data_IF_026987297911
#
_entry.id   IF_026987297911
#
_cell.length_a   1.000
_cell.length_b   1.000
_cell.length_c   1.000
_cell.angle_alpha   90.00
_cell.angle_beta   90.00
_cell.angle_gamma   90.00
#
_symmetry.space_group_name_H-M   'P 1'
#
loop_
_entity.id
_entity.type
_entity.pdbx_description
1 polymer ?
#
# COMPACT_ATOMS: atom_id res chain seq x y z
N UNK A 1 3.90 -8.28 24.84
CA UNK A 1 2.83 -8.63 24.35
C UNK A 1 2.35 -7.48 24.39
N UNK A 2 1.63 -6.73 23.14
CA UNK A 2 1.14 -5.57 23.03
C UNK A 2 0.18 -6.20 22.41
N UNK A 3 -1.23 -6.30 23.03
CA UNK A 3 -2.72 -6.33 22.33
C UNK A 3 -2.81 -4.66 21.86
N UNK A 4 -3.14 -4.74 20.31
CA UNK A 4 -3.84 -3.76 19.91
C UNK A 4 -5.00 -4.45 18.60
N UNK A 5 -6.12 -3.78 19.22
CA UNK A 5 -6.87 -4.10 19.01
C UNK A 5 -7.69 -5.33 18.54
N UNK A 6 -9.40 -5.43 18.86
CA UNK A 6 -10.27 -6.17 18.57
C UNK A 6 -10.88 -5.41 17.53
N UNK A 7 -11.29 -6.42 16.17
CA UNK A 7 -12.08 -5.58 15.58
C UNK A 7 -13.57 -6.56 15.33
N UNK A 8 -14.46 -5.82 15.83
CA UNK A 8 -16.06 -6.31 15.64
C UNK A 8 -16.83 -5.55 14.49
N UNK A 9 -17.19 -6.23 13.47
CA UNK A 9 -18.09 -5.83 12.69
C UNK A 9 -19.12 -7.01 12.74
N UNK A 10 -20.48 -6.52 12.56
CA UNK A 10 -21.53 -7.90 12.32
C UNK A 10 -21.42 -9.14 12.21
N UNK A 11 -20.81 -9.47 13.73
CA UNK A 11 -20.52 -10.90 13.80
C UNK A 11 -19.51 -11.34 12.94
N UNK A 12 -18.71 -10.57 12.56
CA UNK A 12 -16.87 -10.94 11.74
C UNK A 12 -15.97 -10.62 13.00
N UNK A 13 -15.47 -11.32 13.45
CA UNK A 13 -14.25 -10.75 14.06
C UNK A 13 -12.47 -10.89 13.76
N UNK A 14 -12.59 -9.97 12.36
CA UNK A 14 -11.27 -10.35 11.70
C UNK A 14 -10.18 -9.58 12.74
N UNK A 15 -9.25 -10.78 13.48
CA UNK A 15 -8.19 -10.42 14.16
C UNK A 15 -7.54 -10.41 12.83
N UNK A 16 -6.29 -8.69 13.24
CA UNK A 16 -5.19 -8.79 12.92
C UNK A 16 -4.24 -9.18 13.94
N UNK A 17 -3.55 -9.84 14.10
CA UNK A 17 -2.76 -9.93 15.39
C UNK A 17 -1.61 -9.13 14.89
N UNK A 18 -0.81 -7.89 15.12
CA UNK A 18 0.09 -7.09 15.16
C UNK A 18 1.41 -7.93 14.12
N UNK A 19 1.72 -7.50 12.95
CA UNK A 19 3.39 -7.59 13.14
C UNK A 19 4.07 -6.97 13.53
N UNK A 20 4.34 -8.31 14.46
CA UNK A 20 5.16 -8.22 15.80
C UNK A 20 6.90 -7.78 14.94
N UNK A 21 7.16 -6.93 14.49
CA UNK A 21 8.38 -6.37 14.09
C UNK A 21 9.41 -6.89 15.17
N UNK A 22 9.69 -8.30 15.42
CA UNK A 22 10.75 -8.72 16.28
C UNK A 22 12.27 -8.58 15.37
N UNK A 23 12.88 -7.28 15.19
CA UNK A 23 13.92 -6.59 15.40
C UNK A 23 14.75 -7.53 15.52
N UNK A 24 15.33 -8.88 15.41
CA UNK A 24 16.47 -9.47 16.08
C UNK A 24 17.90 -9.20 15.32
N UNK A 25 18.45 -7.93 15.99
CA UNK A 25 19.74 -7.47 15.42
C UNK A 25 20.66 -8.60 16.22
N UNK A 26 20.99 -9.92 14.62
CA UNK A 26 21.76 -10.99 15.32
C UNK A 26 23.48 -10.59 14.48
N UNK A 27 24.08 -9.86 15.31
CA UNK A 27 25.36 -9.16 15.48
C UNK A 27 26.01 -10.98 15.06
N UNK A 28 26.06 -10.58 13.99
CA UNK A 28 27.47 -11.88 12.84
C UNK A 28 28.08 -10.72 12.45
N UNK A 29 29.72 -10.81 12.77
CA UNK A 29 30.44 -9.67 11.88
C UNK A 29 30.56 -9.75 10.81
N UNK A 30 30.02 -9.80 9.90
CA UNK A 30 29.95 -10.22 8.21
C UNK A 30 28.66 -9.48 7.40
N UNK A 31 28.11 -9.37 7.99
CA UNK A 31 26.56 -9.06 7.15
C UNK A 31 25.20 -8.80 7.86
N UNK A 32 24.36 -7.47 8.32
CA UNK A 32 23.19 -7.29 9.03
C UNK A 32 22.19 -8.43 8.21
N UNK A 33 21.85 -9.86 8.63
CA UNK A 33 20.54 -10.34 7.79
C UNK A 33 19.03 -9.80 8.39
N UNK A 34 18.49 -9.22 7.29
CA UNK A 34 17.15 -8.39 7.93
C UNK A 34 16.29 -10.28 8.21
N UNK A 35 15.69 -10.65 8.88
CA UNK A 35 14.63 -11.59 9.54
C UNK A 35 13.69 -10.59 9.75
N UNK A 36 12.46 -11.46 9.09
CA UNK A 36 11.29 -10.94 8.98
C UNK A 36 9.86 -12.01 9.79
N UNK A 37 9.39 -11.96 10.88
CA UNK A 37 8.87 -12.87 11.63
C UNK A 37 7.53 -11.86 11.75
N UNK A 38 6.51 -12.94 10.95
CA UNK A 38 4.90 -12.20 11.39
C UNK A 38 3.95 -13.42 11.62
N UNK A 39 3.10 -13.05 12.77
CA UNK A 39 1.98 -14.09 13.00
C UNK A 39 1.03 -13.55 12.53
N UNK A 40 0.01 -13.99 11.57
CA UNK A 40 -1.63 -13.05 10.85
C UNK A 40 -2.37 -14.27 11.66
N UNK A 41 -3.46 -13.88 11.91
CA UNK A 41 -4.36 -14.79 12.12
C UNK A 41 -5.89 -14.35 12.42
N UNK A 42 -6.45 -14.95 10.84
CA UNK A 42 -7.69 -13.97 10.62
C UNK A 42 -8.90 -15.48 11.45
N UNK A 43 -9.91 -14.77 12.13
CA UNK A 43 -10.91 -15.02 12.54
C UNK A 43 -12.20 -14.65 11.88
N UNK A 44 -13.00 -15.36 11.42
CA UNK A 44 -14.33 -15.45 10.88
C UNK A 44 -15.48 -15.78 11.30
N UNK A 45 -16.47 -15.14 11.29
CA UNK A 45 -17.30 -15.54 12.50
C UNK A 45 -17.19 -15.95 13.41
N UNK A 46 -18.22 -17.48 13.87
CA UNK A 46 -17.97 -17.74 15.32
C UNK A 46 -17.52 -19.55 14.93
N UNK A 47 -16.17 -19.42 14.01
CA UNK A 47 -15.64 -20.44 13.90
C UNK A 47 -14.35 -21.03 13.02
N UNK A 48 -14.21 -20.18 11.51
CA UNK A 48 -12.75 -20.20 11.19
C UNK A 48 -12.30 -19.75 11.73
N UNK A 49 -10.58 -19.90 12.08
CA UNK A 49 -9.51 -19.63 12.69
C UNK A 49 -8.34 -19.97 11.17
N UNK A 50 -7.96 -19.08 11.01
CA UNK A 50 -6.50 -19.28 10.15
C UNK A 50 -5.63 -18.51 10.68
N UNK A 51 -4.59 -19.25 10.39
CA UNK A 51 -2.90 -19.04 11.64
C UNK A 51 -1.97 -19.09 10.37
N UNK A 52 -1.53 -17.65 9.66
CA UNK A 52 -0.60 -17.73 9.03
C UNK A 52 0.71 -17.01 9.76
N UNK A 53 2.02 -17.95 10.04
CA UNK A 53 3.07 -17.84 9.96
C UNK A 53 3.89 -17.16 9.65
N UNK A 54 4.25 -15.50 9.06
CA UNK A 54 5.04 -15.33 7.79
C UNK A 54 6.71 -15.40 8.23
N UNK A 55 7.82 -16.12 7.70
CA UNK A 55 9.11 -16.12 8.58
C UNK A 55 10.09 -16.34 6.98
N UNK A 56 9.33 -15.96 5.78
CA UNK A 56 10.28 -15.87 4.63
C UNK A 56 9.47 -15.47 3.90
N UNK A 57 10.22 -14.52 2.60
CA UNK A 57 9.49 -14.06 1.41
C UNK A 57 8.54 -14.84 0.44
N UNK A 58 8.61 -16.20 0.28
CA UNK A 58 8.16 -17.08 0.11
C UNK A 58 7.13 -17.21 1.08
N UNK A 59 6.57 -16.91 1.92
CA UNK A 59 5.64 -16.96 2.83
C UNK A 59 4.24 -15.63 2.11
N UNK A 60 4.46 -14.66 1.73
CA UNK A 60 3.64 -14.00 1.26
C UNK A 60 2.70 -14.04 0.15
N UNK A 61 3.64 -14.84 -0.71
CA UNK A 61 2.36 -16.00 -2.04
C UNK A 61 1.85 -16.90 -0.95
N UNK A 62 2.26 -17.30 0.12
CA UNK A 62 0.86 -17.92 0.95
C UNK A 62 0.04 -17.26 1.31
N UNK A 63 0.43 -16.12 1.84
CA UNK A 63 -0.77 -15.30 2.69
C UNK A 63 -1.84 -14.63 1.74
N UNK A 64 -0.82 -14.17 0.39
CA UNK A 64 -2.15 -14.02 -0.90
C UNK A 64 -2.86 -14.79 -1.20
N UNK A 65 -2.47 -16.09 -1.19
CA UNK A 65 -3.18 -16.95 -1.44
C UNK A 65 -4.39 -17.74 -0.37
N UNK A 66 -4.28 -17.34 0.81
CA UNK A 66 -4.77 -17.32 1.88
C UNK A 66 -6.05 -15.80 1.66
N UNK A 67 -5.55 -15.07 1.55
CA UNK A 67 -6.53 -13.52 1.65
C UNK A 67 -7.45 -13.78 0.56
N UNK A 68 -6.69 -14.29 -0.82
CA UNK A 68 -7.79 -14.64 -2.11
C UNK A 68 -8.68 -15.78 -1.83
N UNK A 69 -8.28 -16.95 -1.08
CA UNK A 69 -9.06 -17.80 -0.32
C UNK A 69 -10.52 -17.42 0.34
N UNK A 70 -10.15 -16.59 1.40
CA UNK A 70 -10.98 -15.85 2.25
C UNK A 70 -11.77 -14.86 1.75
N UNK A 71 -11.58 -13.92 1.07
CA UNK A 71 -12.43 -13.26 0.05
C UNK A 71 -13.36 -14.06 -0.75
N UNK A 72 -12.56 -15.34 -1.55
CA UNK A 72 -13.80 -16.00 -2.71
C UNK A 72 -14.90 -16.79 -1.25
N UNK A 73 -14.75 -17.33 -0.35
CA UNK A 73 -15.45 -17.85 0.58
C UNK A 73 -16.81 -16.70 0.71
N UNK A 74 -16.08 -15.95 1.21
CA UNK A 74 -17.08 -14.49 1.98
C UNK A 74 -17.90 -14.12 0.54
N UNK A 75 -17.32 -13.34 -0.66
CA UNK A 75 -17.79 -13.28 -1.74
C UNK A 75 -18.96 -14.43 -2.16
N UNK A 76 -18.69 -15.46 -2.16
CA UNK A 76 -19.85 -16.60 -2.55
C UNK A 76 -20.96 -16.89 -1.11
N UNK A 77 -20.83 -16.38 -0.64
CA UNK A 77 -21.93 -16.39 0.51
C UNK A 77 -22.29 -15.31 0.61
N UNK A 78 -21.60 -13.59 0.15
CA UNK A 78 -22.90 -12.81 0.55
C UNK A 78 -22.25 -11.74 -0.80
N UNK A 79 -22.69 -12.38 -2.15
CA UNK A 79 -22.06 -11.80 -3.30
C UNK A 79 -22.79 -10.64 -3.74
N UNK A 80 -24.18 -10.45 -3.82
CA UNK A 80 -25.22 -9.36 -4.30
C UNK A 80 -24.43 -8.42 -3.17
N UNK A 81 -24.74 -8.86 -1.86
CA UNK A 81 -24.06 -7.38 -0.78
C UNK A 81 -22.52 -7.06 -0.88
N UNK A 82 -21.91 -7.85 -1.25
CA UNK A 82 -20.39 -7.63 -1.28
C UNK A 82 -20.61 -7.17 -2.75
N UNK A 83 -20.99 -7.09 -4.03
CA UNK A 83 -20.86 -6.40 -4.61
C UNK A 83 -21.43 -4.97 -4.75
N UNK A 84 -22.69 -4.63 -4.26
CA UNK A 84 -23.24 -3.43 -4.17
C UNK A 84 -22.41 -2.66 -3.09
N UNK A 85 -22.22 -3.22 -2.08
CA UNK A 85 -20.87 -2.70 -1.08
C UNK A 85 -19.21 -1.91 -1.79
N UNK A 86 -19.20 -3.20 -2.71
CA UNK A 86 -18.06 -2.92 -3.43
C UNK A 86 -18.28 -1.50 -4.47
N UNK A 87 -19.36 -2.01 -5.24
CA UNK A 87 -20.00 -0.61 -6.18
C UNK A 87 -19.58 0.66 -5.81
N UNK A 88 -20.92 1.02 -4.14
CA UNK A 88 -20.30 2.19 -3.50
C UNK A 88 -19.43 2.83 -3.30
N UNK A 89 -18.39 2.09 -3.15
CA UNK A 89 -16.78 1.93 -2.28
C UNK A 89 -15.99 2.57 -3.62
N UNK A 90 -16.78 1.68 -4.61
CA UNK A 90 -15.71 2.35 -6.29
C UNK A 90 -15.76 3.47 -6.58
N UNK A 91 -17.34 4.03 -6.26
CA UNK A 91 -17.81 5.59 -6.29
C UNK A 91 -17.29 6.31 -5.56
N UNK A 92 -17.37 6.41 -4.12
CA UNK A 92 -16.91 7.13 -3.22
C UNK A 92 -15.13 7.05 -3.27
N UNK A 93 -14.36 6.04 -4.01
CA UNK A 93 -12.76 6.29 -4.16
C UNK A 93 -13.23 7.35 -5.12
N UNK A 94 -13.42 7.34 -6.47
CA UNK A 94 -13.57 8.42 -7.78
C UNK A 94 -13.74 9.49 -6.86
N UNK A 95 -14.66 10.17 -6.09
CA UNK A 95 -15.13 11.38 -5.61
C UNK A 95 -14.14 11.75 -4.67
N UNK A 96 -13.16 10.42 -4.01
CA UNK A 96 -12.11 11.21 -3.21
C UNK A 96 -10.79 11.93 -3.50
N UNK A 97 -11.12 11.21 -4.95
CA UNK A 97 -9.80 11.14 -6.02
C UNK A 97 -9.48 12.32 -7.41
N UNK A 98 -11.22 13.00 -7.27
CA UNK A 98 -11.14 13.44 -8.90
C UNK A 98 -10.72 14.45 -8.98
N UNK A 99 -10.69 15.79 -7.92
CA UNK A 99 -9.71 16.82 -8.06
C UNK A 99 -8.33 16.51 -8.51
N UNK A 100 -7.80 15.43 -8.29
CA UNK A 100 -6.31 14.88 -8.02
C UNK A 100 -6.51 14.51 -9.49
N UNK A 101 -6.61 13.32 -9.89
CA UNK A 101 -7.35 12.70 -11.01
C UNK A 101 -7.47 13.75 -12.35
N UNK A 102 -8.23 14.43 -12.48
CA UNK A 102 -8.27 15.86 -13.39
C UNK A 102 -7.05 16.56 -13.43
N UNK A 103 -6.48 17.16 -12.59
CA UNK A 103 -5.21 17.77 -11.97
C UNK A 103 -4.27 17.75 -13.39
N UNK A 104 -3.70 18.60 -14.79
CA UNK A 104 -2.96 18.53 -15.16
C UNK A 104 -1.54 17.96 -15.36
N UNK A 105 -1.07 18.14 -14.06
CA UNK A 105 -0.09 18.26 -13.49
C UNK A 105 -0.25 16.30 -13.19
N UNK A 106 -1.25 15.90 -12.55
CA UNK A 106 -1.33 14.68 -12.22
C UNK A 106 -1.23 13.91 -13.48
N UNK A 107 -2.59 14.81 -14.62
CA UNK A 107 -1.92 13.85 -15.82
C UNK A 107 -0.87 13.41 -16.76
N UNK A 108 0.22 14.20 -16.20
CA UNK A 108 1.24 13.78 -16.98
C UNK A 108 2.24 12.72 -16.42
N UNK A 109 1.69 12.53 -15.66
CA UNK A 109 2.33 11.46 -15.19
C UNK A 109 1.55 10.32 -16.29
N UNK A 110 1.43 10.07 -17.08
CA UNK A 110 0.83 8.94 -17.94
C UNK A 110 2.18 8.68 -19.01
N UNK A 111 2.81 10.07 -19.18
CA UNK A 111 4.14 9.86 -19.94
C UNK A 111 4.72 9.23 -19.28
N UNK A 112 5.33 9.20 -18.33
CA UNK A 112 6.16 8.08 -17.61
C UNK A 112 6.45 6.98 -17.42
N UNK A 113 6.86 6.09 -18.29
CA UNK A 113 7.28 4.64 -18.10
C UNK A 113 7.39 4.21 -16.60
N UNK A 114 6.50 3.20 -15.59
CA UNK A 114 6.87 3.21 -14.51
C UNK A 114 7.50 1.58 -14.34
N UNK A 115 6.46 0.37 -14.63
CA UNK A 115 6.66 -0.66 -14.37
C UNK A 115 5.98 -1.93 -15.22
N UNK A 116 6.91 -2.26 -16.30
CA UNK A 116 6.51 -3.57 -17.44
C UNK A 116 5.41 -1.96 -18.75
N UNK A 117 4.62 -2.75 -18.75
CA UNK A 117 3.64 -1.69 -19.46
C UNK A 117 2.84 -0.82 -18.76
N UNK A 118 3.26 -0.28 -17.44
CA UNK A 118 2.10 0.41 -16.74
C UNK A 118 2.74 1.71 -16.64
N UNK A 119 2.32 2.78 -16.94
CA UNK A 119 2.74 3.82 -16.78
C UNK A 119 2.67 4.87 -15.13
N UNK A 120 3.24 5.46 -14.70
CA UNK A 120 3.29 6.17 -13.24
C UNK A 120 2.01 6.62 -12.69
N UNK A 121 1.47 7.47 -13.80
CA UNK A 121 -0.36 7.89 -13.06
C UNK A 121 -1.03 6.05 -12.78
N UNK A 122 -0.89 4.99 -13.90
CA UNK A 122 -1.90 4.08 -13.56
C UNK A 122 -1.15 3.28 -12.01
N UNK A 123 -0.50 3.29 -12.07
CA UNK A 123 0.61 2.69 -10.87
C UNK A 123 -0.32 3.71 -9.48
N UNK A 124 -0.01 4.83 -9.40
CA UNK A 124 -0.54 5.50 -8.47
C UNK A 124 -2.09 5.34 -8.51
N UNK A 125 -2.75 5.09 -9.59
CA UNK A 125 -4.19 4.85 -9.46
C UNK A 125 -4.51 3.28 -8.84
N UNK A 126 -3.86 2.69 -9.33
CA UNK A 126 -4.26 1.19 -8.86
C UNK A 126 -3.55 0.94 -7.34
N UNK A 127 -2.63 1.71 -6.91
CA UNK A 127 -1.78 1.65 -5.47
C UNK A 127 -2.96 2.72 -4.74
N UNK A 128 -3.46 3.58 -5.02
CA UNK A 128 -4.53 4.47 -4.14
C UNK A 128 -5.75 4.04 -3.99
N UNK A 129 -6.33 3.12 -4.90
CA UNK A 129 -7.39 2.30 -5.04
C UNK A 129 -7.72 1.44 -3.88
N UNK A 130 -6.17 0.05 -3.63
CA UNK A 130 -5.90 -0.41 -2.65
C UNK A 130 -5.69 0.26 -1.57
N UNK A 131 -4.80 0.99 -1.39
CA UNK A 131 -5.03 1.80 -0.17
C UNK A 131 -5.97 2.25 0.35
N UNK A 132 -6.87 2.62 -0.15
CA UNK A 132 -8.46 2.93 -0.01
C UNK A 132 -9.23 1.78 0.71
N UNK A 133 -9.21 0.73 -0.46
CA UNK A 133 -9.98 -0.44 0.20
C UNK A 133 -9.72 -1.01 1.28
N UNK A 134 -8.20 -0.99 1.88
CA UNK A 134 -7.45 -1.37 3.05
C UNK A 134 -8.01 -0.65 3.89
N UNK A 135 -7.84 0.36 4.08
CA UNK A 135 -8.21 1.48 5.12
C UNK A 135 -9.66 1.46 5.15
N UNK A 136 -10.75 1.53 4.36
CA UNK A 136 -12.10 1.57 4.59
C UNK A 136 -11.96 -0.03 5.05
N UNK A 137 -11.78 -1.03 4.76
CA UNK A 137 -12.03 -2.41 5.32
C UNK A 137 -11.21 -2.32 7.05
N UNK A 138 -10.50 -1.75 7.42
CA UNK A 138 -10.13 -1.68 8.59
C UNK A 138 -10.63 0.20 9.38
N UNK A 139 -11.69 0.76 8.82
CA UNK A 139 -12.03 2.13 9.44
C UNK A 139 -11.12 3.23 9.56
N UNK A 140 -10.09 3.10 8.97
CA UNK A 140 -9.30 4.22 8.78
C UNK A 140 -9.66 4.98 8.18
N UNK A 141 -8.78 6.18 8.25
CA UNK A 141 -8.93 7.82 6.92
C UNK A 141 -8.71 7.02 5.56
N UNK A 142 -9.61 6.32 4.88
CA UNK A 142 -9.73 6.00 3.63
C UNK A 142 -9.40 6.95 2.24
N UNK A 143 -9.78 8.05 2.76
CA UNK A 143 -10.30 9.73 1.79
C UNK A 143 -8.81 9.93 2.08
N UNK A 144 -7.83 10.51 2.67
CA UNK A 144 -6.91 10.43 3.21
C UNK A 144 -5.67 9.48 2.66
N UNK A 145 -6.35 7.79 2.78
CA UNK A 145 -5.10 7.24 1.73
C UNK A 145 -5.90 7.03 0.47
N UNK A 146 -6.54 7.23 0.06
CA UNK A 146 -6.38 7.36 -1.89
C UNK A 146 -5.96 8.66 -2.12
N UNK A 147 -5.90 9.71 -1.53
CA UNK A 147 -5.63 11.18 -2.43
C UNK A 147 -4.05 10.84 -1.98
N UNK A 148 -3.45 10.19 -0.80
CA UNK A 148 -2.06 10.27 -0.68
C UNK A 148 -1.54 9.34 -1.58
N UNK A 149 -2.32 8.38 -1.75
CA UNK A 149 -1.96 6.84 -2.25
C UNK A 149 -2.10 7.57 -4.40
N UNK A 150 -2.87 8.39 -4.60
CA UNK A 150 -2.41 9.27 -5.82
C UNK A 150 -1.61 10.02 -6.26
N UNK A 151 -0.94 10.72 -4.99
CA UNK A 151 0.24 11.55 -5.50
C UNK A 151 1.77 11.28 -4.60
N UNK A 152 1.90 9.48 -4.31
CA UNK A 152 2.57 9.27 -3.82
C UNK A 152 4.29 8.87 -4.66
N UNK A 153 3.94 9.03 -6.21
CA UNK A 153 5.24 9.08 -6.96
C UNK A 153 4.50 10.17 -7.81
N UNK A 154 4.25 11.05 -7.51
CA UNK A 154 4.56 12.59 -8.39
C UNK A 154 5.84 13.34 -8.27
N UNK A 155 6.32 12.49 -8.94
CA UNK A 155 7.97 12.85 -9.15
C UNK A 155 8.21 13.84 -10.33
N UNK A 156 7.38 13.00 -11.54
CA UNK A 156 7.24 14.13 -13.31
C UNK A 156 8.42 13.95 -13.94
N UNK A 157 9.23 12.65 -13.82
CA UNK A 157 10.12 12.54 -15.00
C UNK A 157 10.56 10.62 -15.16
N UNK A 158 11.24 10.74 -15.92
CA UNK A 158 11.33 9.18 -16.59
C UNK A 158 12.47 8.56 -15.62
N UNK A 159 11.81 8.11 -14.61
CA UNK A 159 13.27 7.06 -13.27
C UNK A 159 14.31 6.22 -14.34
N UNK A 160 13.88 5.80 -15.26
CA UNK A 160 15.02 4.49 -15.97
C UNK A 160 16.05 5.44 -16.69
N UNK A 161 15.94 6.92 -17.26
CA UNK A 161 17.21 8.14 -17.16
C UNK A 161 17.39 9.12 -16.67
N UNK A 162 16.20 9.25 -16.23
CA UNK A 162 16.88 10.49 -14.98
C UNK A 162 18.06 10.61 -14.30
N UNK A 163 19.00 9.03 -13.69
CA UNK A 163 19.92 9.02 -13.95
C UNK A 163 21.21 9.09 -14.19
N UNK A 164 21.31 9.04 -15.72
CA UNK A 164 21.67 9.24 -16.91
C UNK A 164 21.62 10.95 -17.27
N UNK A 165 20.58 11.28 -16.94
CA UNK A 165 20.28 13.08 -17.66
C UNK A 165 21.26 14.26 -16.40
N UNK A 166 20.72 13.78 -15.35
CA UNK A 166 20.62 14.71 -13.96
C UNK A 166 22.01 13.92 -13.12
N UNK A 167 22.61 12.63 -13.59
CA UNK A 167 23.33 12.21 -12.21
C UNK A 167 23.35 11.66 -10.98
N UNK A 168 21.52 11.84 -10.46
CA UNK A 168 20.94 11.62 -9.68
C UNK A 168 20.88 9.98 -9.35
N UNK A 169 21.35 9.04 -9.20
CA UNK A 169 21.37 7.83 -9.18
C UNK A 169 20.53 7.02 -7.81
N UNK A 170 20.44 7.97 -6.43
CA UNK A 170 19.58 7.30 -5.99
C UNK A 170 17.88 7.72 -5.82
N UNK A 171 17.29 7.54 -7.17
CA UNK A 171 15.81 7.27 -7.16
C UNK A 171 14.89 7.08 -6.12
N UNK A 172 15.40 5.79 -5.64
CA UNK A 172 14.59 5.12 -4.86
C UNK A 172 14.52 5.25 -3.37
N UNK A 173 15.77 6.37 -2.95
CA UNK A 173 15.52 7.40 -1.63
C UNK A 173 15.07 8.49 -1.55
N UNK A 174 15.17 9.40 -2.90
CA UNK A 174 14.94 10.51 -2.91
C UNK A 174 13.23 11.41 -3.50
N UNK A 175 13.15 9.91 -4.60
CA UNK A 175 11.83 10.25 -4.60
C UNK A 175 10.48 11.11 -4.07
N UNK A 176 10.42 10.26 -2.96
CA UNK A 176 9.08 9.95 -1.92
C UNK A 176 9.27 11.62 -1.60
N UNK A 177 10.81 12.44 -1.45
CA UNK A 177 10.42 13.83 -0.62
C UNK A 177 10.37 14.48 -2.26
N UNK A 178 10.70 14.27 -3.20
CA UNK A 178 10.40 14.94 -4.53
C UNK A 178 9.02 15.04 -4.48
N UNK A 179 7.91 13.87 -4.45
CA UNK A 179 6.67 13.61 -5.09
C UNK A 179 5.92 14.39 -3.92
N UNK A 180 6.56 14.27 -2.51
CA UNK A 180 5.68 15.02 -1.43
C UNK A 180 5.82 16.58 -1.47
N UNK A 181 7.28 17.29 -2.41
CA UNK A 181 7.29 18.58 -2.61
C UNK A 181 6.24 19.21 -3.68
N UNK A 182 6.08 17.95 -4.77
CA UNK A 182 5.12 18.94 -5.45
C UNK A 182 3.87 18.43 -5.18
N UNK A 183 3.35 17.89 -4.27
CA UNK A 183 1.93 17.62 -3.83
C UNK A 183 1.20 18.15 -2.83
N UNK A 184 2.45 19.10 -2.20
CA UNK A 184 2.28 20.32 -1.27
C UNK A 184 2.08 21.97 -1.97
N UNK A 185 3.28 21.64 -3.45
CA UNK A 185 3.00 22.76 -4.32
C UNK A 185 1.36 23.20 -4.80
N UNK A 186 1.20 22.37 -5.23
CA UNK A 186 -0.30 21.94 -6.05
C UNK A 186 -1.52 21.42 -4.89
N UNK A 187 -1.49 20.76 -4.12
CA UNK A 187 -2.44 20.73 -3.27
C UNK A 187 -2.58 20.54 -1.66
N UNK A 188 -3.39 21.27 -1.10
CA UNK A 188 -3.43 21.78 0.77
C UNK A 188 -3.37 19.89 0.68
N UNK A 189 -2.49 19.43 1.51
CA UNK A 189 -2.31 17.97 2.30
C UNK A 189 -2.32 17.99 3.88
N UNK A 190 -3.18 17.02 4.44
CA UNK A 190 -3.24 16.54 5.75
C UNK A 190 -1.91 16.08 6.33
N UNK A 191 -1.95 15.82 7.47
CA UNK A 191 -0.74 15.05 8.00
C UNK A 191 -0.61 13.40 7.10
N UNK A 192 -1.86 12.73 7.37
CA UNK A 192 -1.95 10.97 6.76
C UNK A 192 -1.60 11.24 5.39
N UNK A 193 -2.12 12.08 4.45
CA UNK A 193 -1.89 12.24 3.10
C UNK A 193 -0.19 12.44 2.66
N UNK A 194 0.53 13.39 3.53
CA UNK A 194 1.85 13.82 3.61
C UNK A 194 2.84 12.60 3.89
N UNK A 195 2.30 11.70 5.00
CA UNK A 195 2.90 10.38 5.62
C UNK A 195 2.71 9.21 4.69
N UNK A 196 1.67 8.91 3.71
CA UNK A 196 1.36 8.22 3.19
C UNK A 196 2.28 8.51 2.16
N UNK A 197 2.74 9.44 1.43
CA UNK A 197 3.75 10.00 0.20
C UNK A 197 5.10 9.98 0.66
N UNK A 198 5.41 10.11 1.71
CA UNK A 198 6.83 10.27 2.67
C UNK A 198 7.58 9.19 2.77
N UNK A 199 6.78 8.08 3.21
CA UNK A 199 6.76 7.45 3.57
C UNK A 199 6.70 5.59 2.99
N UNK A 200 5.96 5.51 2.06
CA UNK A 200 5.64 4.85 0.48
C UNK A 200 6.95 3.84 0.46
N UNK A 201 7.95 4.05 0.73
CA UNK A 201 9.23 3.22 -0.22
C UNK A 201 9.90 2.53 1.53
N UNK A 202 9.46 2.86 2.62
CA UNK A 202 10.12 2.15 3.60
C UNK A 202 10.13 0.86 3.21
N UNK A 203 10.72 -0.05 3.31
CA UNK A 203 12.02 0.29 4.54
C UNK A 203 13.09 0.66 3.80
N UNK A 204 12.88 0.93 2.21
CA UNK A 204 14.04 1.72 1.69
C UNK A 204 14.43 3.03 1.66
N UNK A 205 13.60 3.49 2.51
CA UNK A 205 13.76 4.81 2.83
C UNK A 205 13.83 4.52 4.53
N UNK A 206 15.16 4.06 4.69
CA UNK A 206 14.97 3.99 6.35
C UNK A 206 14.32 4.50 7.53
N UNK A 207 14.72 6.15 7.03
CA UNK A 207 14.56 6.89 8.24
C UNK A 207 13.35 7.50 7.95
N UNK A 208 12.44 7.11 6.95
CA UNK A 208 11.22 7.88 6.74
C UNK A 208 10.07 6.54 7.12
N UNK A 209 10.34 6.28 8.42
CA UNK A 209 9.42 5.29 9.33
C UNK A 209 7.85 6.17 8.89
N UNK A 210 6.79 5.47 8.54
CA UNK A 210 5.37 5.67 8.83
C UNK A 210 4.68 6.03 10.00
N UNK A 211 4.14 7.07 10.35
CA UNK A 211 3.97 7.20 11.66
C UNK A 211 2.26 7.49 11.66
N UNK A 212 1.83 7.23 10.64
CA UNK A 212 0.04 7.04 10.41
C UNK A 212 -0.47 5.41 10.23
N UNK A 213 -0.89 4.90 10.53
CA UNK A 213 -1.88 3.38 9.81
C UNK A 213 -1.84 3.15 8.42
N UNK A 214 -2.65 4.15 7.68
CA UNK A 214 -2.61 4.28 6.11
C UNK A 214 -0.88 4.69 5.70
N UNK A 215 -0.37 5.12 6.14
CA UNK A 215 1.29 5.31 5.79
C UNK A 215 2.03 3.85 6.13
N UNK A 216 1.59 3.45 7.05
CA UNK A 216 1.89 1.49 7.22
C UNK A 216 1.50 0.74 5.83
N UNK A 217 -0.03 1.14 5.46
CA UNK A 217 -0.69 0.26 4.37
C UNK A 217 -0.31 0.58 3.07
N UNK A 218 0.20 1.94 2.73
CA UNK A 218 1.21 2.18 1.31
C UNK A 218 2.52 1.74 1.17
N UNK A 219 2.88 1.19 2.13
CA UNK A 219 3.81 0.25 2.02
C UNK A 219 3.75 -1.21 1.01
N UNK A 220 2.53 -1.90 1.63
CA UNK A 220 2.51 -2.89 1.24
C UNK A 220 1.58 -2.96 -0.03
N UNK A 221 0.56 -1.67 -0.52
CA UNK A 221 -0.01 -1.40 -1.25
C UNK A 221 0.56 -1.47 -2.79
N UNK A 222 1.65 -0.42 -2.40
CA UNK A 222 2.81 0.17 -3.76
C UNK A 222 3.46 -1.04 -4.04
N UNK A 223 4.08 -1.70 -2.80
CA UNK A 223 5.26 -2.90 -3.31
C UNK A 223 4.08 -4.06 -4.44
N UNK A 224 3.13 -4.10 -3.70
CA UNK A 224 1.68 -5.36 -3.84
C UNK A 224 1.43 -4.87 -5.44
N UNK A 225 1.31 -3.85 -5.52
CA UNK A 225 0.93 -3.23 -7.69
C UNK A 225 2.40 -4.07 -8.22
N UNK A 226 3.41 -2.78 -7.61
CA UNK A 226 4.72 -2.45 -8.53
C UNK A 226 5.19 -4.15 -8.98
N UNK A 227 4.74 -4.93 -7.70
CA UNK A 227 5.29 -6.77 -7.87
C UNK A 227 4.27 -7.10 -9.38
N UNK A 228 2.83 -7.14 -9.01
CA UNK A 228 2.26 -7.51 -10.33
C UNK A 228 2.32 -6.98 -11.62
N UNK A 229 2.60 -5.57 -11.80
CA UNK A 229 2.55 -5.10 -12.90
C UNK A 229 3.98 -5.04 -13.42
N UNK A 230 4.93 -5.31 -12.77
CA UNK A 230 5.88 -5.94 -13.16
C UNK A 230 6.30 -7.40 -13.76
N UNK A 231 5.08 -8.09 -13.20
CA UNK A 231 5.09 -9.65 -13.92
C UNK A 231 4.48 -9.76 -14.78
N UNK A 232 3.71 -8.38 -15.37
CA UNK A 232 3.16 -8.65 -16.92
C UNK A 232 3.80 -8.18 -17.92
N UNK A 233 4.88 -8.49 -18.11
CA UNK A 233 5.85 -8.38 -18.95
C UNK A 233 5.64 -9.02 -19.87
N UNK A 234 5.28 -8.48 -21.56
CA UNK A 234 5.52 -9.32 -22.89
C UNK A 234 6.40 -10.60 -22.96
#
# INVERSE_FOLDING_TARGET
MIVTDIYSVNEILLYIYTIQFLYRLQKTEKCPKIFFAGKVRAIIGKGAVCTVRIRRWKDLKLWYRMIRRLEEIYIRKHKEEFLLRKQKWDEEFYECIQDITKHPVVLRMKLYPHHGNTNCYQHCLHVSYYNYVWCRFFHLDAKSAARGGMLHDLFLYDWHTHAKETGQRFHGLTHPKTALNHACRLFSLNDIEKDVIRAHMWPVTFFSIPHTKEGWIITLTDKYCGAFESMKRK
#
